data_IF_334062109852
#
_entry.id   IF_334062109852
#
_cell.length_a   1.000
_cell.length_b   1.000
_cell.length_c   1.000
_cell.angle_alpha   90.00
_cell.angle_beta   90.00
_cell.angle_gamma   90.00
#
_symmetry.space_group_name_H-M   'P 1'
#
loop_
_entity.id
_entity.type
_entity.pdbx_description
1 polymer ?
#
# COMPACT_ATOMS: atom_id res chain seq x y z
N UNK A 1 7.13 0.51 -11.90
CA UNK A 1 7.86 1.44 -11.85
C UNK A 1 9.08 0.57 -11.65
N UNK A 2 9.72 0.14 -10.49
CA UNK A 2 11.02 -0.20 -10.11
C UNK A 2 11.36 -1.49 -11.19
N UNK A 3 10.17 -2.22 -11.76
CA UNK A 3 11.07 -2.85 -12.39
C UNK A 3 12.00 -2.57 -13.76
N UNK A 4 10.98 -1.62 -14.11
CA UNK A 4 11.89 -1.09 -15.02
C UNK A 4 12.86 -0.68 -15.03
N UNK A 5 14.01 -0.48 -14.34
CA UNK A 5 14.86 -0.13 -13.79
C UNK A 5 15.99 -0.84 -13.27
N UNK A 6 15.43 -2.29 -13.29
CA UNK A 6 16.08 -3.42 -12.72
C UNK A 6 17.14 -3.79 -13.08
N UNK A 7 17.24 -4.22 -14.22
CA UNK A 7 18.55 -4.02 -15.17
C UNK A 7 19.50 -3.24 -14.91
N UNK A 8 19.25 -2.31 -14.34
CA UNK A 8 20.25 -1.00 -14.22
C UNK A 8 20.97 -1.02 -13.20
N UNK A 9 20.66 -1.17 -12.25
CA UNK A 9 20.55 -1.35 -10.46
C UNK A 9 19.79 -2.05 -9.93
N UNK A 10 20.06 -3.77 -10.16
CA UNK A 10 19.24 -4.57 -9.36
C UNK A 10 19.32 -4.57 -7.87
N UNK A 11 20.25 -4.58 -7.20
CA UNK A 11 20.04 -4.21 -5.63
C UNK A 11 19.44 -2.90 -5.28
N UNK A 12 19.28 -1.65 -6.11
CA UNK A 12 18.60 -0.67 -5.54
C UNK A 12 17.03 -1.04 -6.15
N UNK A 13 16.35 -1.40 -6.54
CA UNK A 13 15.11 -2.19 -6.75
C UNK A 13 14.61 -3.07 -6.01
N UNK A 14 15.79 -3.96 -5.42
CA UNK A 14 15.08 -4.87 -4.68
C UNK A 14 15.09 -4.49 -3.32
N UNK A 15 16.32 -3.13 -2.75
CA UNK A 15 15.87 -2.78 -1.31
C UNK A 15 14.66 -1.76 -1.44
N UNK A 16 14.67 -1.05 -2.29
CA UNK A 16 13.27 -0.13 -2.71
C UNK A 16 11.94 -0.94 -2.24
N UNK A 17 12.06 -1.74 -3.23
CA UNK A 17 11.15 -2.76 -3.19
C UNK A 17 10.70 -3.26 -2.31
N UNK A 18 11.49 -3.82 -1.28
CA UNK A 18 11.12 -4.28 -0.04
C UNK A 18 10.46 -2.78 1.08
N UNK A 19 11.28 -1.72 0.81
CA UNK A 19 11.11 -0.33 2.01
C UNK A 19 9.48 0.16 1.29
N UNK A 20 8.78 -0.48 0.35
CA UNK A 20 7.34 -0.31 -0.28
C UNK A 20 6.45 -0.87 0.03
N UNK A 21 7.30 -2.43 0.21
CA UNK A 21 6.12 -3.34 0.62
C UNK A 21 5.98 -2.55 2.20
N UNK A 22 7.02 -2.48 3.23
CA UNK A 22 6.89 -2.18 4.57
C UNK A 22 6.20 -1.20 5.11
N UNK A 23 6.15 -0.19 3.63
CA UNK A 23 5.51 1.17 3.86
C UNK A 23 3.77 0.41 3.98
N UNK A 24 3.41 -0.62 2.40
CA UNK A 24 2.00 -1.06 2.21
C UNK A 24 1.67 -1.61 3.45
N UNK A 25 2.59 -2.38 4.66
CA UNK A 25 2.34 -2.86 5.38
C UNK A 25 1.85 -2.18 6.56
N UNK A 26 2.46 -0.93 6.89
CA UNK A 26 2.31 -0.50 7.91
C UNK A 26 0.76 0.19 7.82
N UNK A 27 0.42 0.80 6.54
CA UNK A 27 -1.09 1.26 6.20
C UNK A 27 -1.84 0.28 6.03
N UNK A 28 -1.80 -1.08 5.32
CA UNK A 28 -2.85 -1.92 5.62
C UNK A 28 -3.97 -2.20 6.35
N UNK A 29 -3.26 -2.24 7.98
CA UNK A 29 -3.86 -2.63 9.37
C UNK A 29 -5.71 -1.55 9.09
N UNK A 30 -5.31 -0.43 9.07
CA UNK A 30 -6.49 0.61 9.17
C UNK A 30 -6.86 0.77 8.38
N UNK A 31 -6.33 0.47 6.64
CA UNK A 31 -7.07 0.64 5.69
C UNK A 31 -8.33 -0.53 5.41
N UNK A 32 -8.03 -1.64 6.06
CA UNK A 32 -8.57 -3.07 5.68
C UNK A 32 -9.48 -2.86 6.83
N UNK A 33 -9.46 -2.64 7.93
CA UNK A 33 -10.99 -2.07 8.86
C UNK A 33 -11.69 -1.07 8.18
N UNK A 34 -11.21 -0.27 7.74
CA UNK A 34 -12.08 0.97 7.16
C UNK A 34 -12.76 -0.12 6.19
N UNK A 35 -12.23 -0.76 5.20
CA UNK A 35 -12.81 -1.08 3.78
C UNK A 35 -13.73 -2.40 4.00
N UNK A 36 -13.40 -3.27 5.71
CA UNK A 36 -14.55 -3.98 5.43
C UNK A 36 -15.58 -3.65 6.40
N UNK A 37 -15.62 -2.52 6.84
CA UNK A 37 -16.92 -2.15 7.53
C UNK A 37 -17.47 -1.46 6.08
N UNK A 38 -17.17 -1.10 4.92
CA UNK A 38 -18.04 -0.63 3.64
C UNK A 38 -17.90 -2.16 3.37
N UNK A 39 -17.45 -2.85 3.38
CA UNK A 39 -18.28 -3.86 2.57
C UNK A 39 -18.85 -5.04 3.57
N UNK A 40 -19.62 -4.87 4.44
CA UNK A 40 -20.35 -5.18 4.95
C UNK A 40 -21.68 -4.24 5.00
N UNK A 41 -21.56 -3.17 4.79
CA UNK A 41 -22.67 -2.28 4.51
C UNK A 41 -23.04 -2.42 3.16
N UNK A 42 -22.10 -2.45 2.12
CA UNK A 42 -22.83 -2.80 0.80
C UNK A 42 -23.20 -3.99 0.64
N UNK A 43 -23.00 -5.00 1.09
CA UNK A 43 -23.56 -6.03 1.36
C UNK A 43 -25.25 -5.98 1.77
N UNK A 44 -24.89 -5.65 3.03
CA UNK A 44 -26.42 -5.04 3.56
C UNK A 44 -27.21 -4.38 2.44
N UNK A 45 -26.87 -3.25 1.97
CA UNK A 45 -27.65 -2.96 1.24
C UNK A 45 -28.02 -3.40 -0.32
N UNK A 46 -27.18 -4.42 -0.79
CA UNK A 46 -27.41 -5.37 -2.22
C UNK A 46 -28.07 -5.97 -1.86
N UNK A 47 -28.36 -7.02 -0.29
CA UNK A 47 -28.85 -8.15 -0.05
C UNK A 47 -30.18 -7.66 1.00
N UNK A 48 -31.23 -6.87 0.93
CA UNK A 48 -31.72 -6.40 1.97
C UNK A 48 -32.78 -7.30 2.79
N UNK A 49 -33.30 -8.51 2.02
CA UNK A 49 -33.98 -9.31 2.53
C UNK A 49 -33.21 -10.67 3.39
N UNK A 50 -31.91 -10.98 2.76
CA UNK A 50 -31.04 -11.68 3.70
C UNK A 50 -30.24 -10.99 4.54
N UNK A 51 -30.35 -9.57 4.64
CA UNK A 51 -29.61 -8.91 5.62
C UNK A 51 -31.16 -8.44 6.82
N UNK A 52 -32.49 -8.67 6.59
CA UNK A 52 -33.53 -8.36 7.26
C UNK A 52 -33.21 -8.66 8.74
N UNK A 53 -33.92 -8.17 9.49
CA UNK A 53 -33.99 -8.22 11.37
C UNK A 53 -32.31 -8.51 11.97
N UNK A 54 -31.33 -7.43 11.27
CA UNK A 54 -29.90 -7.01 11.22
C UNK A 54 -28.78 -8.22 11.80
N UNK A 55 -28.80 -9.36 10.80
CA UNK A 55 -28.14 -10.40 10.60
C UNK A 55 -26.48 -9.76 10.93
N UNK A 56 -26.39 -9.19 10.50
CA UNK A 56 -24.78 -8.68 9.85
C UNK A 56 -24.80 -7.56 10.85
N UNK A 57 -25.37 -6.81 11.78
CA UNK A 57 -24.89 -5.77 12.85
C UNK A 57 -24.02 -6.36 13.80
N UNK A 58 -23.81 -7.66 14.61
CA UNK A 58 -23.27 -7.94 15.39
C UNK A 58 -21.71 -7.66 15.03
N UNK A 59 -21.41 -8.04 13.21
CA UNK A 59 -19.99 -8.45 12.26
C UNK A 59 -19.61 -7.21 12.29
N UNK A 60 -20.88 -6.06 11.65
CA UNK A 60 -20.39 -4.97 12.03
C UNK A 60 -20.04 -3.80 13.53
N UNK A 61 -20.61 -4.65 13.83
CA UNK A 61 -20.22 -3.84 15.63
C UNK A 61 -18.52 -4.04 16.03
N UNK A 62 -18.42 -5.48 15.72
CA UNK A 62 -17.03 -5.91 15.67
C UNK A 62 -16.45 -5.49 14.75
N UNK A 63 -16.32 -5.32 13.76
CA UNK A 63 -15.22 -4.49 12.71
C UNK A 63 -15.28 -3.16 13.05
N UNK A 64 -16.28 -2.37 13.34
CA UNK A 64 -16.18 -0.85 14.10
C UNK A 64 -15.25 -0.85 15.30
N UNK A 65 -15.49 -1.56 16.42
CA UNK A 65 -14.46 -1.70 17.87
C UNK A 65 -13.04 -1.90 17.24
N UNK A 66 -13.10 -3.20 16.17
CA UNK A 66 -11.66 -3.25 15.71
C UNK A 66 -10.84 -2.28 15.16
N UNK A 67 -11.56 -1.11 14.34
CA UNK A 67 -11.29 0.17 13.32
C UNK A 67 -10.74 0.83 14.47
N UNK A 68 -11.39 0.88 15.64
CA UNK A 68 -11.13 2.15 16.71
C UNK A 68 -9.91 1.73 17.48
N UNK A 69 -9.92 0.04 17.56
CA UNK A 69 -8.66 -0.06 18.22
C UNK A 69 -7.12 0.63 17.25
N UNK A 70 -7.62 -0.11 16.06
CA UNK A 70 -5.91 0.37 15.57
C UNK A 70 -6.17 1.88 14.98
N UNK A 71 -6.88 2.89 14.89
CA UNK A 71 -6.64 4.01 15.11
C UNK A 71 -6.63 4.84 16.67
N UNK A 72 -6.77 4.20 17.40
CA UNK A 72 -6.65 4.52 18.61
C UNK A 72 -5.59 5.12 19.08
N UNK A 73 -5.00 6.22 19.45
CA UNK A 73 -3.95 6.69 19.91
C UNK A 73 -3.27 7.31 18.84
N UNK A 74 -1.85 7.01 19.02
CA UNK A 74 -1.04 7.64 17.58
C UNK A 74 -1.16 6.94 16.38
N UNK A 75 -2.33 5.28 16.26
CA UNK A 75 -2.23 4.28 15.68
C UNK A 75 -2.09 4.49 13.90
N UNK A 76 -3.04 5.48 13.78
CA UNK A 76 -3.24 5.81 12.26
C UNK A 76 -2.28 6.96 11.86
N UNK A 77 -2.24 8.24 12.48
CA UNK A 77 -1.78 9.04 12.45
C UNK A 77 0.34 8.81 12.30
N UNK A 78 -0.06 7.71 13.36
CA UNK A 78 1.69 7.56 13.20
C UNK A 78 1.99 6.49 12.03
N UNK A 79 1.08 5.56 11.62
CA UNK A 79 1.60 4.89 10.41
C UNK A 79 1.79 5.74 9.32
N UNK A 80 0.58 6.95 9.23
CA UNK A 80 0.59 7.43 8.10
C UNK A 80 1.89 8.85 7.93
N UNK A 81 2.44 9.36 9.08
CA UNK A 81 3.86 9.63 9.02
C UNK A 81 4.50 8.83 8.73
N UNK A 82 4.74 7.73 9.46
CA UNK A 82 6.34 6.83 8.74
C UNK A 82 5.91 6.25 7.71
N UNK A 83 5.02 6.20 6.96
CA UNK A 83 4.92 5.94 5.73
C UNK A 83 5.62 7.40 4.71
N UNK A 84 5.05 8.49 4.92
CA UNK A 84 5.55 9.69 4.63
C UNK A 84 6.84 9.98 4.87
N UNK A 85 7.38 9.85 5.86
CA UNK A 85 8.92 9.67 6.00
C UNK A 85 9.99 8.51 5.02
N UNK A 86 9.59 7.29 4.94
CA UNK A 86 9.61 6.41 4.37
C UNK A 86 9.66 6.46 2.85
N UNK A 87 8.44 7.11 2.28
CA UNK A 87 8.11 7.59 1.26
C UNK A 87 9.47 9.14 0.59
N UNK A 88 9.63 9.76 1.28
CA UNK A 88 10.69 10.99 1.36
C UNK A 88 12.22 10.69 1.42
N UNK A 89 12.50 9.14 2.41
CA UNK A 89 13.74 8.78 1.59
C UNK A 89 13.87 7.92 0.52
N UNK A 90 12.83 7.04 0.41
CA UNK A 90 12.92 6.85 -0.97
C UNK A 90 12.82 7.63 -2.38
N UNK A 91 12.34 8.72 -2.09
CA UNK A 91 12.84 10.11 -3.34
C UNK A 91 14.20 10.24 -2.96
N UNK A 92 14.90 10.85 -1.92
CA UNK A 92 16.42 10.89 -2.59
C UNK A 92 17.02 9.47 -2.23
N UNK A 93 16.84 8.22 -2.66
CA UNK A 93 17.57 7.08 -3.09
C UNK A 93 17.44 7.60 -3.89
N UNK A 94 16.23 7.77 -4.85
CA UNK A 94 15.74 7.62 -6.35
C UNK A 94 16.37 8.76 -7.31
N UNK A 95 16.77 9.78 -6.44
CA UNK A 95 17.42 10.83 -6.96
C UNK A 95 18.94 10.80 -7.17
N UNK A 96 19.74 9.54 -6.66
CA UNK A 96 20.98 9.22 -6.52
C UNK A 96 20.93 8.05 -7.67
N UNK A 97 20.09 7.43 -8.41
CA UNK A 97 20.08 6.18 -8.95
C UNK A 97 20.40 7.01 -10.30
N UNK A 98 21.41 6.60 -10.82
CA UNK A 98 22.08 6.83 -11.94
C UNK A 98 22.04 5.80 -13.11
N UNK A 99 21.26 6.16 -14.32
CA UNK A 99 21.14 5.56 -15.49
C UNK A 99 22.45 5.93 -16.20
N UNK A 100 22.90 4.83 -17.31
CA UNK A 100 24.11 5.42 -18.58
C UNK A 100 23.79 6.31 -19.27
N UNK A 101 24.56 6.90 -19.31
CA UNK A 101 24.41 8.77 -19.91
C UNK A 101 24.20 8.56 -21.13
N UNK A 102 24.73 7.68 -22.08
CA UNK A 102 24.12 7.19 -23.55
C UNK A 102 22.92 6.73 -23.36
N UNK A 103 21.69 7.61 -23.79
CA UNK A 103 20.11 7.06 -24.12
C UNK A 103 19.43 5.95 -24.76
N UNK A 104 20.76 5.44 -25.54
CA UNK A 104 20.58 4.07 -26.27
C UNK A 104 20.59 3.18 -25.22
N UNK A 105 21.83 3.14 -24.17
CA UNK A 105 22.35 2.16 -23.15
C UNK A 105 20.77 2.33 -22.36
N UNK A 106 20.54 3.87 -21.68
CA UNK A 106 19.06 3.92 -20.64
C UNK A 106 17.84 3.45 -21.32
N UNK A 107 17.39 3.38 -22.68
CA UNK A 107 16.36 2.80 -23.20
C UNK A 107 16.41 1.49 -23.05
N UNK A 108 17.51 1.08 -23.45
CA UNK A 108 17.59 -0.76 -23.63
C UNK A 108 17.84 -1.52 -22.11
N UNK A 109 17.60 -0.59 -20.60
CA UNK A 109 17.60 -0.81 -19.81
C UNK A 109 16.01 -1.25 -19.17
N UNK A 110 15.18 0.30 -19.78
CA UNK A 110 14.11 0.61 -19.53
C UNK A 110 13.29 -0.57 -20.19
N UNK A 111 13.46 -0.67 -21.51
CA UNK A 111 13.00 -2.03 -22.41
C UNK A 111 12.76 -3.51 -21.63
N UNK A 112 13.98 -3.47 -21.16
CA UNK A 112 14.64 -4.93 -20.42
C UNK A 112 13.63 -4.60 -19.23
N UNK A 113 13.68 -3.91 -18.41
CA UNK A 113 12.71 -3.92 -17.53
C UNK A 113 11.22 -3.89 -17.84
N UNK A 114 11.02 -3.68 -18.72
CA UNK A 114 9.44 -3.68 -19.41
C UNK A 114 8.77 -5.26 -19.56
N UNK A 115 9.58 -5.87 -19.95
CA UNK A 115 9.61 -6.98 -20.61
C UNK A 115 9.69 -8.50 -19.70
N UNK A 116 10.19 -8.17 -18.42
CA UNK A 116 10.66 -8.71 -17.16
C UNK A 116 9.28 -9.05 -16.23
#
# INVERSE_FOLDING_TARGET
LLRLVRSGDEPFCQTENECYKQVSALLAGPREATALIETVDRLADAFPEQSAGGGLDPVRERLVLRQHELHAGPGLDAAINAAVAACREGLERIDRLALPDQPEQAADILADGARA
#
